data_IF_422891287742
#
_entry.id   IF_422891287742
#
_cell.length_a   1.000
_cell.length_b   1.000
_cell.length_c   1.000
_cell.angle_alpha   90.00
_cell.angle_beta   90.00
_cell.angle_gamma   90.00
#
_symmetry.space_group_name_H-M   'P 1'
#
loop_
_entity.id
_entity.type
_entity.pdbx_description
1 polymer ?
#
# COMPACT_ATOMS: atom_id res chain seq x y z
N UNK A 1 19.71 -10.36 18.85
CA UNK A 1 20.03 -10.15 17.73
C UNK A 1 18.63 -8.43 17.23
N UNK A 2 19.09 -7.40 16.87
CA UNK A 2 18.50 -6.22 16.91
C UNK A 2 18.17 -7.09 14.80
N UNK A 3 16.82 -6.34 14.60
CA UNK A 3 16.51 -6.45 13.55
C UNK A 3 17.09 -4.83 12.74
N UNK A 4 17.79 -5.39 11.73
CA UNK A 4 18.77 -4.63 10.40
C UNK A 4 17.40 -3.25 9.91
N UNK A 5 17.69 -2.23 11.02
CA UNK A 5 17.42 -1.12 10.44
C UNK A 5 18.23 -0.52 9.07
N UNK A 6 17.76 -0.24 8.02
CA UNK A 6 18.71 0.38 7.18
C UNK A 6 17.81 0.66 5.50
N UNK A 7 16.44 0.58 5.23
CA UNK A 7 16.18 0.65 3.82
C UNK A 7 14.61 0.66 4.31
N UNK A 8 13.85 2.77 3.94
CA UNK A 8 12.26 2.49 4.00
C UNK A 8 12.01 1.25 2.75
N UNK A 9 10.53 0.27 2.78
CA UNK A 9 10.53 -0.70 1.98
C UNK A 9 10.06 -0.36 0.67
N UNK A 10 9.36 1.21 0.75
CA UNK A 10 9.22 1.85 -0.35
C UNK A 10 10.03 1.97 -1.90
N UNK A 11 10.32 1.42 -2.60
CA UNK A 11 11.37 1.43 -3.82
C UNK A 11 11.84 -0.08 -3.63
N UNK A 12 11.50 -0.74 -2.98
CA UNK A 12 12.36 -2.34 -2.96
C UNK A 12 11.96 -2.91 -4.05
N UNK A 13 12.78 -3.91 -4.60
CA UNK A 13 12.31 -4.43 -5.97
C UNK A 13 11.27 -5.67 -5.35
N UNK A 14 10.68 -5.96 -6.32
CA UNK A 14 9.54 -7.22 -5.99
C UNK A 14 10.25 -8.41 -5.17
N UNK A 15 11.72 -8.72 -5.94
CA UNK A 15 12.14 -10.23 -5.60
C UNK A 15 12.63 -10.12 -4.07
N UNK A 16 12.84 -9.12 -3.45
CA UNK A 16 13.74 -8.45 -2.23
C UNK A 16 12.37 -8.74 -1.24
N UNK A 17 11.17 -8.04 -1.83
CA UNK A 17 9.85 -8.14 -0.97
C UNK A 17 9.77 -9.45 -0.78
N UNK A 18 9.82 -10.76 -1.59
CA UNK A 18 9.27 -11.80 -2.11
C UNK A 18 9.91 -13.04 -1.44
N UNK A 19 11.03 -12.35 -1.18
CA UNK A 19 12.31 -13.35 -0.36
C UNK A 19 12.20 -13.08 1.24
N UNK A 20 11.90 -11.91 1.58
CA UNK A 20 11.72 -11.83 2.98
C UNK A 20 10.06 -11.95 3.54
N UNK A 21 9.01 -11.69 2.67
CA UNK A 21 8.05 -12.25 2.59
C UNK A 21 7.66 -13.68 3.34
N UNK A 22 8.37 -14.32 2.30
CA UNK A 22 8.44 -15.57 2.13
C UNK A 22 9.50 -16.63 2.87
N UNK A 23 10.38 -16.52 3.46
CA UNK A 23 11.58 -16.73 4.33
C UNK A 23 11.02 -16.43 5.40
N UNK A 24 9.79 -15.33 5.77
CA UNK A 24 8.79 -15.24 7.23
C UNK A 24 7.80 -15.97 7.21
N UNK A 25 7.15 -16.65 6.23
CA UNK A 25 6.39 -17.23 6.57
C UNK A 25 5.23 -16.89 5.59
N UNK A 26 5.49 -16.07 5.28
CA UNK A 26 4.65 -15.30 3.82
C UNK A 26 4.12 -16.02 2.55
N UNK A 27 2.97 -16.03 2.03
CA UNK A 27 2.58 -16.55 1.01
C UNK A 27 2.48 -15.46 -0.30
N UNK A 28 1.80 -15.79 -1.40
CA UNK A 28 1.47 -15.29 -2.76
C UNK A 28 0.93 -16.10 -2.57
N UNK A 29 -0.80 -14.66 -2.80
CA UNK A 29 -2.10 -15.14 -3.64
C UNK A 29 -1.57 -15.05 -5.04
N UNK A 30 -2.07 -16.46 -5.49
CA UNK A 30 -1.63 -17.23 -6.95
C UNK A 30 -2.85 -17.29 -8.06
N UNK A 31 -4.70 -17.15 -7.10
CA UNK A 31 -5.91 -17.77 -7.84
C UNK A 31 -6.18 -15.69 -8.13
N UNK A 32 -6.53 -15.77 -9.41
CA UNK A 32 -7.34 -14.67 -9.85
C UNK A 32 -8.60 -14.15 -9.71
N UNK A 33 -9.57 -14.78 -9.01
CA UNK A 33 -10.81 -14.25 -8.53
C UNK A 33 -10.13 -14.42 -7.08
N UNK A 34 -9.35 -14.82 -6.07
CA UNK A 34 -9.33 -14.18 -4.96
C UNK A 34 -8.04 -13.46 -4.95
N UNK A 35 -7.46 -13.16 -5.66
CA UNK A 35 -6.87 -11.74 -6.07
C UNK A 35 -8.00 -10.65 -6.87
N UNK A 36 -8.75 -10.72 -7.49
CA UNK A 36 -9.63 -9.66 -7.78
C UNK A 36 -10.48 -9.46 -6.91
N UNK A 37 -11.14 -10.17 -5.68
CA UNK A 37 -12.07 -9.76 -4.64
C UNK A 37 -11.60 -8.84 -3.40
N UNK A 38 -10.23 -9.90 -3.16
CA UNK A 38 -9.11 -8.90 -2.41
C UNK A 38 -8.67 -7.39 -2.86
N UNK A 39 -7.86 -7.15 -3.84
CA UNK A 39 -8.22 -5.99 -4.74
C UNK A 39 -9.24 -4.85 -4.62
N UNK A 40 -10.58 -5.45 -4.41
CA UNK A 40 -11.97 -4.32 -5.14
C UNK A 40 -12.06 -3.42 -3.39
N UNK A 41 -12.40 -2.33 -3.76
CA UNK A 41 -12.35 -1.15 -3.02
C UNK A 41 -11.00 -0.37 -2.37
N UNK A 42 -9.72 -1.20 -3.41
CA UNK A 42 -8.23 -0.53 -2.38
C UNK A 42 -8.14 0.55 -3.42
N UNK A 43 -7.56 1.47 -2.92
CA UNK A 43 -7.33 3.15 -2.90
C UNK A 43 -7.10 3.17 -4.54
N UNK A 44 -5.91 2.40 -4.09
CA UNK A 44 -4.61 1.91 -5.82
C UNK A 44 -5.75 1.63 -7.27
N UNK A 45 -6.92 0.98 -6.79
CA UNK A 45 -7.52 1.00 -8.46
C UNK A 45 -7.25 1.63 -8.65
N UNK A 46 -8.33 3.64 -8.78
CA UNK A 46 -7.96 4.73 -9.84
C UNK A 46 -7.41 4.89 -10.38
N UNK A 47 -6.30 4.01 -10.14
CA UNK A 47 -4.84 5.35 -10.23
C UNK A 47 -4.49 3.89 -11.47
N UNK A 48 -4.60 2.69 -11.55
CA UNK A 48 -4.31 2.13 -12.41
C UNK A 48 -3.58 2.35 -13.30
N UNK A 49 -4.32 2.60 -14.59
CA UNK A 49 -4.85 3.01 -15.67
C UNK A 49 -3.38 4.53 -15.46
N UNK A 50 -3.12 5.48 -14.98
CA UNK A 50 -2.77 5.96 -15.03
C UNK A 50 -0.93 5.46 -14.87
N UNK A 51 -0.93 4.44 -13.83
CA UNK A 51 0.28 4.25 -13.65
C UNK A 51 1.55 3.23 -15.05
N UNK A 52 0.31 3.31 -15.79
CA UNK A 52 0.48 2.18 -17.25
C UNK A 52 0.85 0.91 -17.28
N UNK A 53 1.44 0.80 -18.67
CA UNK A 53 1.58 -0.86 -18.75
C UNK A 53 2.82 -1.82 -17.85
N UNK A 54 3.69 -0.77 -17.14
CA UNK A 54 4.69 -1.29 -16.58
C UNK A 54 4.10 -1.94 -15.11
N UNK A 55 3.02 -1.23 -14.64
CA UNK A 55 2.38 -1.20 -13.20
C UNK A 55 1.68 -2.35 -13.23
N UNK A 56 1.66 -3.25 -11.66
CA UNK A 56 1.56 -4.60 -11.48
C UNK A 56 1.44 -4.71 -10.23
N UNK A 57 0.09 -5.45 -8.99
CA UNK A 57 -0.07 -5.60 -7.90
C UNK A 57 -0.10 -6.96 -7.88
N UNK A 58 0.50 -7.27 -6.52
CA UNK A 58 0.87 -8.28 -5.63
C UNK A 58 0.44 -8.13 -4.59
N UNK A 59 -0.45 -9.52 -4.02
CA UNK A 59 -1.16 -9.70 -2.84
C UNK A 59 -0.02 -10.63 -1.74
N UNK A 60 0.34 -10.49 -1.24
CA UNK A 60 1.03 -11.05 -0.10
C UNK A 60 -0.13 -11.74 1.21
N UNK A 61 -0.11 -12.68 1.62
CA UNK A 61 -0.83 -13.09 2.96
C UNK A 61 0.28 -13.40 3.97
N UNK A 62 0.45 -13.03 5.14
CA UNK A 62 0.40 -13.44 6.64
C UNK A 62 -0.05 -13.85 7.71
N UNK A 63 -0.16 -14.57 7.69
CA UNK A 63 -0.83 -15.34 9.63
C UNK A 63 -0.20 -14.34 10.88
N UNK A 64 -0.91 -14.18 11.45
CA UNK A 64 -0.66 -13.13 12.66
C UNK A 64 0.16 -14.07 13.65
N UNK A 65 0.18 -15.07 13.31
CA UNK A 65 1.20 -15.80 14.49
C UNK A 65 2.62 -16.17 13.55
N UNK A 66 2.57 -15.52 12.34
CA UNK A 66 3.74 -15.73 11.75
C UNK A 66 4.13 -17.34 10.65
N UNK A 67 3.12 -18.13 11.05
CA UNK A 67 3.57 -19.22 10.64
C UNK A 67 2.96 -19.43 9.14
N UNK A 68 3.35 -20.03 8.34
CA UNK A 68 3.03 -20.58 6.95
C UNK A 68 1.58 -21.06 7.36
N UNK A 69 0.67 -20.03 6.18
CA UNK A 69 -0.58 -20.56 6.16
C UNK A 69 -0.44 -22.23 5.40
N UNK A 70 -1.79 -23.19 5.40
CA UNK A 70 -2.27 -24.31 5.74
C UNK A 70 -3.16 -24.22 4.17
N UNK A 71 -3.00 -24.99 3.18
CA UNK A 71 -3.90 -25.04 1.95
C UNK A 71 -5.20 -25.04 2.04
N UNK A 72 -5.42 -25.67 3.31
CA UNK A 72 -7.41 -25.62 3.83
C UNK A 72 -7.26 -24.46 4.26
N UNK A 73 -6.92 -23.29 4.84
CA UNK A 73 -6.80 -22.24 5.56
C UNK A 73 -6.73 -21.09 4.48
N UNK A 74 -6.18 -21.27 2.89
CA UNK A 74 -6.57 -20.41 1.72
C UNK A 74 -7.54 -20.58 0.83
N UNK A 75 -7.80 -21.91 1.13
CA UNK A 75 -9.77 -22.42 0.55
C UNK A 75 -10.53 -21.74 1.27
N UNK A 76 -10.49 -21.55 2.67
CA UNK A 76 -11.66 -21.25 3.66
C UNK A 76 -12.41 -20.36 2.82
N UNK A 77 -13.92 -19.76 3.12
CA UNK A 77 -13.87 -18.46 2.55
C UNK A 77 -14.42 -17.61 4.19
N UNK A 78 -13.48 -18.13 5.54
CA UNK A 78 -13.37 -17.34 6.51
C UNK A 78 -12.60 -16.57 6.53
N UNK A 79 -11.95 -15.47 6.60
CA UNK A 79 -10.72 -14.57 6.68
C UNK A 79 -9.65 -15.59 8.10
N UNK A 80 -8.99 -15.72 7.88
CA UNK A 80 -7.85 -16.32 8.31
C UNK A 80 -7.32 -14.95 9.40
N UNK A 81 -7.17 -15.50 10.26
CA UNK A 81 -6.35 -14.08 11.09
C UNK A 81 -4.96 -14.00 10.61
N UNK A 82 -4.73 -12.60 10.03
CA UNK A 82 -3.33 -11.90 9.15
C UNK A 82 -3.52 -10.66 8.76
N UNK A 83 -2.84 -11.23 7.79
CA UNK A 83 -2.17 -9.49 7.29
C UNK A 83 -2.55 -9.91 5.58
N UNK A 84 -3.31 -8.71 4.84
CA UNK A 84 -3.05 -8.69 3.44
C UNK A 84 -2.14 -7.84 3.40
N UNK A 85 -1.02 -7.84 2.81
CA UNK A 85 0.01 -6.85 2.47
C UNK A 85 -0.14 -6.82 0.36
N UNK A 86 -0.84 -5.82 -0.02
CA UNK A 86 -1.20 -5.23 -1.28
C UNK A 86 0.12 -4.61 -1.55
N UNK A 87 0.83 -4.38 -2.59
CA UNK A 87 2.36 -4.03 -3.27
C UNK A 87 1.70 -3.79 -4.70
N UNK A 88 1.87 -2.61 -4.98
CA UNK A 88 1.65 -1.79 -6.03
C UNK A 88 3.22 -1.77 -6.77
N UNK A 89 4.10 -2.26 -7.77
CA UNK A 89 4.63 -2.21 -8.37
C UNK A 89 4.91 -1.51 -9.49
N UNK A 90 6.29 -0.74 -10.00
CA UNK A 90 6.09 0.25 -10.91
C UNK A 90 7.60 -0.28 -11.96
N UNK A 91 7.95 -0.79 -13.00
CA UNK A 91 9.28 -0.90 -13.54
C UNK A 91 9.56 -2.28 -12.69
N UNK A 92 8.74 -3.00 -11.94
CA UNK A 92 9.19 -4.08 -10.87
C UNK A 92 9.57 -3.45 -9.54
N UNK A 93 10.07 -2.00 -9.04
CA UNK A 93 9.70 -1.62 -7.57
C UNK A 93 8.62 -1.34 -7.35
N UNK A 94 9.16 -1.63 -5.55
CA UNK A 94 7.34 -1.05 -5.16
C UNK A 94 7.12 0.68 -5.21
N UNK A 95 5.95 1.05 -5.21
CA UNK A 95 5.58 2.31 -5.46
C UNK A 95 4.25 3.00 -3.88
N UNK A 96 3.67 1.60 -4.03
CA UNK A 96 2.74 1.81 -2.81
C UNK A 96 2.49 0.38 -2.50
N UNK A 97 2.23 0.85 -0.74
CA UNK A 97 2.35 -0.29 0.07
C UNK A 97 0.94 -0.68 0.87
N UNK A 98 -0.06 -1.08 0.65
CA UNK A 98 -0.93 -1.26 2.01
C UNK A 98 -0.99 -2.54 2.55
N UNK A 99 -0.96 -2.55 3.91
CA UNK A 99 -1.05 -3.48 4.75
C UNK A 99 -2.43 -3.66 5.48
N UNK A 100 -3.26 -4.61 5.40
CA UNK A 100 -4.52 -4.49 5.82
C UNK A 100 -4.46 -5.82 6.71
N UNK A 101 -5.18 -5.77 8.15
CA UNK A 101 -5.48 -6.41 9.12
C UNK A 101 -6.23 -7.21 9.03
N UNK A 102 -6.79 -7.96 9.03
CA UNK A 102 -7.95 -8.97 9.01
C UNK A 102 -8.75 -8.87 9.88
N UNK A 103 -8.53 -7.95 10.99
CA UNK A 103 -9.43 -7.50 12.55
C UNK A 103 -9.10 -5.80 12.44
N UNK A 104 -9.39 -5.00 13.77
CA UNK A 104 -9.02 -3.77 13.60
C UNK A 104 -7.46 -4.35 14.48
N UNK A 105 -6.86 -2.81 13.34
CA UNK A 105 -5.45 -2.78 13.68
C UNK A 105 -5.01 -2.34 15.21
N UNK A 106 -4.47 -2.66 15.97
CA UNK A 106 -3.79 -2.08 17.60
C UNK A 106 -3.15 -0.90 16.75
N UNK A 107 -2.54 0.09 17.94
CA UNK A 107 -1.72 0.78 17.96
C UNK A 107 -0.49 0.97 17.72
N UNK A 108 -0.29 -0.35 18.75
CA UNK A 108 0.85 -0.91 18.53
C UNK A 108 1.39 -1.47 16.67
N UNK A 109 0.76 -2.23 16.66
CA UNK A 109 1.06 -2.97 14.76
C UNK A 109 1.17 -1.78 14.33
N UNK A 110 0.22 -0.49 13.94
CA UNK A 110 0.61 0.70 13.33
C UNK A 110 1.54 0.99 13.54
N UNK A 111 2.37 1.40 15.07
CA UNK A 111 3.42 1.89 15.24
C UNK A 111 4.73 1.30 14.54
N UNK A 112 4.97 0.31 14.96
CA UNK A 112 5.63 -0.85 14.14
C UNK A 112 5.78 -1.04 12.32
N UNK A 113 4.80 -0.52 11.78
CA UNK A 113 4.55 -0.85 10.11
C UNK A 113 5.03 0.58 10.27
N UNK A 114 4.70 1.71 11.02
CA UNK A 114 5.25 3.32 10.91
C UNK A 114 6.92 3.17 11.03
N UNK A 115 7.29 2.39 12.15
CA UNK A 115 8.70 2.17 12.42
C UNK A 115 10.04 1.51 11.27
N UNK A 116 8.92 0.70 10.70
CA UNK A 116 9.25 -0.25 9.60
C UNK A 116 10.04 0.79 8.45
N UNK A 117 8.52 1.74 7.79
CA UNK A 117 8.92 2.25 6.45
C UNK A 117 9.49 3.26 6.82
N UNK A 118 10.39 3.87 8.02
CA UNK A 118 10.70 5.45 8.19
C UNK A 118 12.11 5.52 7.31
N UNK A 119 12.84 4.34 7.26
CA UNK A 119 14.09 3.96 7.21
C UNK A 119 15.10 4.37 8.71
N UNK A 120 14.48 4.41 9.45
CA UNK A 120 15.08 5.23 10.44
C UNK A 120 15.35 6.70 10.34
N UNK A 121 14.52 7.56 9.81
CA UNK A 121 14.50 9.34 9.70
C UNK A 121 13.62 9.60 10.78
N UNK A 122 12.85 8.70 11.16
CA UNK A 122 11.31 9.05 11.91
C UNK A 122 10.21 9.46 11.44
N UNK A 123 9.11 9.75 11.51
CA UNK A 123 8.31 10.32 10.94
C UNK A 123 7.32 11.73 11.28
N UNK A 124 7.07 12.44 10.40
CA UNK A 124 5.94 13.67 10.81
C UNK A 124 4.71 13.61 10.69
N UNK A 125 3.71 14.12 11.65
CA UNK A 125 2.62 13.83 11.74
C UNK A 125 1.84 15.43 10.48
N UNK A 126 0.99 15.43 9.78
CA UNK A 126 1.11 16.48 9.42
C UNK A 126 -0.06 16.99 9.96
N UNK A 127 -0.39 18.62 9.53
CA UNK A 127 -2.13 19.20 10.07
C UNK A 127 -3.34 19.29 9.13
N UNK A 128 -4.30 19.40 9.03
CA UNK A 128 -5.13 19.30 8.53
C UNK A 128 -4.52 20.68 7.08
N UNK A 129 -4.72 19.79 5.95
CA UNK A 129 -4.17 20.94 4.40
C UNK A 129 -3.00 20.39 3.71
N UNK A 130 -2.17 19.94 3.87
CA UNK A 130 -1.25 19.37 3.30
C UNK A 130 -1.22 18.13 2.38
N UNK A 131 -2.77 17.74 1.94
CA UNK A 131 -3.24 16.73 0.88
C UNK A 131 -3.70 17.56 -0.54
N UNK A 132 -3.40 18.68 -0.63
CA UNK A 132 -3.84 18.98 -2.01
C UNK A 132 -2.78 18.68 -3.28
N UNK A 133 -1.58 17.93 -2.99
CA UNK A 133 -0.48 17.92 -3.79
C UNK A 133 -0.57 16.34 -4.01
N UNK A 134 -1.29 15.49 -3.20
CA UNK A 134 -1.64 13.93 -3.05
C UNK A 134 -2.79 13.24 -3.61
N UNK A 135 -2.67 12.03 -4.71
CA UNK A 135 -3.47 11.29 -5.08
C UNK A 135 -4.38 10.79 -4.29
N UNK A 136 -3.75 10.05 -3.06
CA UNK A 136 -4.44 9.46 -2.04
C UNK A 136 -4.42 10.17 -0.78
N UNK A 137 -3.94 11.47 -0.38
CA UNK A 137 -3.91 11.92 0.69
C UNK A 137 -3.12 11.34 1.82
N UNK A 138 -2.70 12.15 2.94
CA UNK A 138 -1.51 11.86 3.48
C UNK A 138 -1.52 12.15 4.86
N UNK A 139 -1.35 12.13 6.26
CA UNK A 139 -1.74 12.08 7.46
C UNK A 139 -0.06 12.37 7.99
N UNK A 140 0.84 11.50 7.42
CA UNK A 140 2.02 11.32 8.20
C UNK A 140 2.81 11.04 6.53
N UNK A 141 4.41 11.72 6.59
CA UNK A 141 5.82 11.67 5.83
C UNK A 141 6.77 11.50 6.72
N UNK A 142 7.58 10.66 6.26
CA UNK A 142 8.82 10.19 6.81
C UNK A 142 9.82 11.26 7.04
N UNK A 143 10.84 11.06 7.86
CA UNK A 143 12.03 13.02 8.18
C UNK A 143 12.67 13.01 7.12
N UNK A 144 12.36 12.35 6.04
CA UNK A 144 13.26 12.69 4.60
C UNK A 144 12.43 13.55 3.22
N UNK A 145 11.05 12.82 3.74
CA UNK A 145 9.90 13.10 2.96
C UNK A 145 9.89 12.54 1.56
N UNK A 146 10.49 10.83 1.55
CA UNK A 146 10.60 10.28 0.41
C UNK A 146 9.26 9.47 0.57
N UNK A 147 8.34 9.01 1.78
CA UNK A 147 7.38 8.23 1.93
C UNK A 147 6.00 8.90 2.77
N UNK A 148 4.94 8.72 1.96
CA UNK A 148 3.80 9.30 2.80
C UNK A 148 3.05 8.38 3.63
N UNK A 149 1.90 8.20 4.32
CA UNK A 149 0.98 7.47 4.60
C UNK A 149 -0.13 7.82 5.31
N UNK A 150 -1.16 7.44 5.03
CA UNK A 150 -2.82 7.20 5.43
C UNK A 150 -3.07 6.58 5.94
N UNK A 151 -3.87 6.48 7.01
CA UNK A 151 -4.96 5.57 7.11
C UNK A 151 -6.18 5.11 6.02
N UNK A 152 -5.96 3.74 6.20
CA UNK A 152 -7.87 3.59 5.39
C UNK A 152 -9.02 3.24 6.13
N UNK A 153 -8.72 3.42 7.66
CA UNK A 153 -9.79 3.04 8.54
C UNK A 153 -8.89 2.27 9.65
N UNK A 154 -10.01 1.16 10.38
CA UNK A 154 -9.43 0.63 11.44
C UNK A 154 -8.42 0.11 11.78
N UNK A 155 -8.08 -0.96 10.03
CA UNK A 155 -7.67 -2.39 9.74
C UNK A 155 -6.73 -2.24 8.67
N UNK A 156 -6.25 -0.91 8.12
CA UNK A 156 -5.54 -0.69 6.87
C UNK A 156 -4.66 0.79 7.53
N UNK A 157 -3.63 0.55 6.64
CA UNK A 157 -2.91 1.87 6.58
C UNK A 157 -1.99 1.75 4.97
N UNK A 158 -2.03 3.12 4.72
CA UNK A 158 -1.62 2.74 2.65
C UNK A 158 -0.14 3.71 3.33
N UNK A 159 1.23 3.56 2.45
CA UNK A 159 2.24 3.52 2.64
C UNK A 159 2.64 3.95 0.85
N UNK A 160 2.84 5.18 0.38
CA UNK A 160 3.36 5.18 -0.94
C UNK A 160 4.57 6.23 -1.53
N UNK A 161 5.34 6.29 -2.14
CA UNK A 161 6.44 6.78 -2.66
C UNK A 161 5.54 8.09 -2.87
N UNK A 162 6.08 9.35 -2.23
CA UNK A 162 6.12 10.95 -2.24
C UNK A 162 5.78 11.56 -3.87
N UNK A 163 6.99 11.08 -4.75
CA UNK A 163 6.80 11.78 -5.64
C UNK A 163 5.82 10.61 -6.60
N UNK A 164 5.91 9.61 -6.47
CA UNK A 164 4.44 9.11 -7.50
C UNK A 164 3.33 9.97 -6.55
N UNK A 165 2.76 9.53 -5.91
CA UNK A 165 1.76 10.25 -5.06
C UNK A 165 1.46 11.32 -5.82
N UNK A 166 2.36 12.51 -5.91
CA UNK A 166 2.52 14.24 -6.05
C UNK A 166 1.90 13.87 -7.90
N UNK A 167 2.36 13.17 -8.35
CA UNK A 167 2.54 12.76 -9.85
C UNK A 167 1.77 12.50 -10.35
N UNK A 168 0.55 11.05 -9.36
CA UNK A 168 -0.58 10.92 -9.41
C UNK A 168 -1.72 11.94 -10.11
N UNK A 169 -1.46 12.98 -8.78
CA UNK A 169 -2.55 13.80 -7.90
C UNK A 169 -2.75 14.81 -9.33
N UNK A 170 -1.66 15.16 -10.13
CA UNK A 170 -1.64 15.51 -11.41
C UNK A 170 -2.04 15.03 -12.53
N UNK A 171 -1.89 13.79 -12.85
CA UNK A 171 -2.64 13.44 -13.55
C UNK A 171 -3.47 12.97 -13.57
N UNK A 172 -4.25 12.57 -12.33
CA UNK A 172 -5.75 12.63 -12.00
C UNK A 172 -6.41 13.88 -12.18
N UNK A 173 -5.97 14.89 -12.13
CA UNK A 173 -6.56 16.46 -12.40
C UNK A 173 -6.51 16.44 -13.67
N UNK A 174 -5.36 16.67 -14.09
CA UNK A 174 -5.37 16.39 -15.95
C UNK A 174 -6.34 15.96 -16.65
N UNK A 175 -6.61 14.85 -16.67
CA UNK A 175 -7.17 13.83 -16.61
C UNK A 175 -8.64 13.94 -16.69
N UNK A 176 -8.85 14.70 -15.43
CA UNK A 176 -9.95 15.00 -15.04
C UNK A 176 -10.61 16.23 -16.23
N UNK A 177 -9.98 17.42 -16.14
CA UNK A 177 -9.67 18.71 -16.99
C UNK A 177 -10.10 18.24 -18.13
N UNK A 178 -9.66 17.29 -18.71
CA UNK A 178 -9.49 16.95 -20.23
C UNK A 178 -11.83 16.26 -20.28
N UNK A 179 -11.62 15.40 -19.58
CA UNK A 179 -12.99 14.67 -19.66
C UNK A 179 -14.13 15.82 -19.17
N UNK A 180 -13.92 16.63 -18.63
CA UNK A 180 -15.02 17.66 -18.17
C UNK A 180 -15.79 17.81 -19.44
N UNK A 181 -17.21 17.97 -18.54
CA UNK A 181 -18.53 18.11 -20.05
C UNK A 181 -18.01 19.54 -20.27
N UNK A 182 -18.68 19.32 -21.43
CA UNK A 182 -18.61 20.98 -21.36
C UNK A 182 -20.36 21.85 -21.08
N UNK A 183 -21.13 20.44 -20.47
CA UNK A 183 -22.61 21.12 -20.23
C UNK A 183 -22.46 21.67 -18.62
N UNK A 184 -21.82 21.06 -17.78
CA UNK A 184 -21.57 22.11 -16.76
C UNK A 184 -21.37 23.57 -16.83
N UNK A 185 -20.84 24.26 -18.02
CA UNK A 185 -21.02 25.18 -18.37
C UNK A 185 -22.23 26.62 -18.57
N UNK A 186 -23.56 25.54 -18.54
CA UNK A 186 -25.17 26.16 -18.33
C UNK A 186 -26.08 25.85 -17.40
N UNK A 187 -25.85 25.32 -15.99
CA UNK A 187 -26.18 24.98 -15.11
C UNK A 187 -26.47 26.27 -14.09
#
# INVERSE_FOLDING_TARGET
MSPSSSEARIGERREEIERRLTGSGGIIYRNDETEQARRKGMPYMQYMELLGSSADVRIYFKTADGRRPTTSELESKRMNTGWDLHVVYVNGKSVAEVYKRSQAMSEYELNQLIAMQGGGSGWKKLGKGAAEESAFGYEMESGDGSVRAKKLGGDSILFVDAKVDSALAEMNTNDLLEKAPLSVNGF
#
